data_IF_246392451166
#
_entry.id   IF_246392451166
#
_cell.length_a   1.000
_cell.length_b   1.000
_cell.length_c   1.000
_cell.angle_alpha   90.00
_cell.angle_beta   90.00
_cell.angle_gamma   90.00
#
_symmetry.space_group_name_H-M   'P 1'
#
loop_
_entity.id
_entity.type
_entity.pdbx_description
1 polymer ?
#
# COMPACT_ATOMS: atom_id res chain seq x y z
N UNK A 1 -9.10 10.70 -9.83
CA UNK A 1 -7.72 10.87 -9.19
C UNK A 1 -7.80 9.02 -9.01
N UNK A 2 -6.29 8.46 -9.90
CA UNK A 2 -6.14 7.16 -9.60
C UNK A 2 -6.55 6.39 -8.69
N UNK A 3 -6.59 6.12 -7.56
CA UNK A 3 -7.43 5.66 -6.21
C UNK A 3 -8.75 5.23 -7.06
N UNK A 4 -9.26 5.53 -7.89
CA UNK A 4 -10.54 4.95 -7.72
C UNK A 4 -10.83 4.28 -8.94
N UNK A 5 -9.72 4.04 -9.76
CA UNK A 5 -9.55 2.97 -10.63
C UNK A 5 -8.93 2.02 -10.44
N UNK A 6 -8.20 2.15 -9.90
CA UNK A 6 -6.92 0.30 -8.46
C UNK A 6 -8.09 -0.13 -7.75
N UNK A 7 -8.60 0.66 -7.33
CA UNK A 7 -9.51 -0.18 -5.64
C UNK A 7 -10.55 -0.98 -6.64
N UNK A 8 -11.16 -0.61 -8.35
CA UNK A 8 -12.30 -1.28 -8.85
C UNK A 8 -11.38 -2.32 -10.00
N UNK A 9 -10.51 -2.89 -9.70
CA UNK A 9 -9.88 -3.94 -10.85
C UNK A 9 -9.15 -5.15 -10.12
N UNK A 10 -8.69 -4.61 -8.78
CA UNK A 10 -8.02 -5.75 -7.77
C UNK A 10 -8.67 -6.21 -6.97
N UNK A 11 -10.28 -6.02 -6.81
CA UNK A 11 -11.03 -6.93 -5.68
C UNK A 11 -11.28 -8.09 -6.62
N UNK A 12 -10.50 -8.38 -7.79
CA UNK A 12 -10.77 -10.06 -8.23
C UNK A 12 -9.65 -10.64 -7.84
N UNK A 13 -9.51 -12.06 -7.44
CA UNK A 13 -8.64 -12.73 -7.09
C UNK A 13 -7.48 -12.85 -7.95
N UNK A 14 -7.22 -12.25 -8.62
CA UNK A 14 -5.76 -12.70 -9.65
C UNK A 14 -4.32 -12.37 -8.84
N UNK A 15 -4.14 -12.47 -7.77
CA UNK A 15 -3.40 -12.38 -7.04
C UNK A 15 -2.37 -13.16 -5.51
N UNK A 16 -3.07 -14.82 -5.90
CA UNK A 16 -2.78 -15.50 -4.64
C UNK A 16 -1.48 -15.58 -3.58
N UNK A 17 -0.87 -14.69 -4.11
CA UNK A 17 0.61 -14.41 -3.22
C UNK A 17 1.02 -13.80 -1.91
N UNK A 18 -0.30 -12.45 -2.00
CA UNK A 18 -0.97 -11.19 -1.27
C UNK A 18 -1.62 -11.95 -0.13
N UNK A 19 -1.16 -13.00 -0.04
CA UNK A 19 -2.09 -13.95 1.31
C UNK A 19 -0.97 -13.88 2.61
N UNK A 20 -2.08 -13.41 3.83
CA UNK A 20 -1.11 -13.56 5.02
C UNK A 20 -1.07 -11.92 5.61
N UNK A 21 -0.77 -10.73 4.56
CA UNK A 21 -1.34 -9.21 5.24
C UNK A 21 -2.51 -8.75 5.31
N UNK A 22 -3.04 -9.14 4.24
CA UNK A 22 -4.25 -8.90 4.21
C UNK A 22 -5.11 -9.28 5.21
N UNK A 23 -5.23 -10.76 5.30
CA UNK A 23 -5.94 -11.33 6.14
C UNK A 23 -5.78 -10.93 7.73
N UNK A 24 -4.87 -10.78 7.88
CA UNK A 24 -3.88 -10.43 9.51
C UNK A 24 -4.74 -8.75 9.55
N UNK A 25 -4.98 -7.64 8.74
CA UNK A 25 -5.31 -6.66 8.88
C UNK A 25 -6.50 -6.72 9.09
N UNK A 26 -7.74 -7.30 7.89
CA UNK A 26 -9.03 -8.19 8.39
C UNK A 26 -9.29 -8.69 9.70
N UNK A 27 -8.43 -9.83 10.34
CA UNK A 27 -8.32 -10.23 11.68
C UNK A 27 -7.68 -9.37 12.78
N UNK A 28 -7.33 -7.60 12.69
CA UNK A 28 -6.99 -7.07 13.51
C UNK A 28 -8.58 -5.79 13.41
N UNK A 29 -8.70 -5.57 12.25
CA UNK A 29 -10.04 -5.12 12.07
C UNK A 29 -11.77 -6.15 13.39
N UNK A 30 -11.81 -7.23 12.58
CA UNK A 30 -12.71 -7.66 13.23
C UNK A 30 -12.58 -7.67 14.60
N UNK A 31 -11.26 -8.32 15.17
CA UNK A 31 -11.15 -7.90 17.02
C UNK A 31 -11.05 -6.63 17.53
N UNK A 32 -11.51 -5.79 17.04
CA UNK A 32 -11.81 -3.96 16.73
C UNK A 32 -10.45 -2.96 17.37
N UNK A 33 -9.17 -4.14 17.27
CA UNK A 33 -7.60 -3.48 17.08
C UNK A 33 -7.78 -2.42 16.29
N UNK A 34 -8.04 -2.64 14.78
CA UNK A 34 -8.00 -1.53 13.97
C UNK A 34 -9.28 -0.75 13.57
N UNK A 35 -9.63 0.25 13.41
CA UNK A 35 -11.00 0.58 12.79
C UNK A 35 -11.17 0.01 11.68
N UNK A 36 -12.67 0.28 11.24
CA UNK A 36 -12.36 -0.37 9.92
C UNK A 36 -12.11 0.35 8.72
N UNK A 37 -12.26 2.07 9.09
CA UNK A 37 -11.32 2.73 7.75
C UNK A 37 -9.89 2.72 8.11
N UNK A 38 -9.25 2.63 9.17
CA UNK A 38 -7.47 2.08 8.94
C UNK A 38 -7.57 0.79 8.55
N UNK A 39 -8.04 -0.11 8.57
CA UNK A 39 -7.76 -1.31 7.99
C UNK A 39 -8.03 -1.76 6.45
N UNK A 40 -8.97 -0.87 6.22
CA UNK A 40 -8.86 -0.52 4.78
C UNK A 40 -8.18 0.12 3.66
N UNK A 41 -7.56 0.93 4.35
CA UNK A 41 -6.23 2.25 3.80
C UNK A 41 -5.19 1.66 3.82
N UNK A 42 -5.03 0.65 5.07
CA UNK A 42 -3.51 -0.28 5.26
C UNK A 42 -3.71 -1.20 4.21
N UNK A 43 -4.90 -1.73 3.64
CA UNK A 43 -4.95 -2.96 2.69
C UNK A 43 -4.30 -2.25 1.60
N UNK A 44 -5.62 -0.55 1.15
CA UNK A 44 -4.92 -0.82 -0.23
C UNK A 44 -3.91 -0.01 -0.48
N UNK A 45 -2.88 0.55 0.99
CA UNK A 45 -1.67 0.46 0.84
C UNK A 45 -1.03 -0.59 0.32
N UNK A 46 -0.83 -1.53 1.01
CA UNK A 46 -0.45 -2.79 0.63
C UNK A 46 -0.21 -3.37 -0.71
N UNK A 47 -1.23 -3.18 -1.08
CA UNK A 47 -1.74 -3.81 -2.54
C UNK A 47 -1.24 -3.05 -3.41
N UNK A 48 -0.98 -1.48 -3.48
CA UNK A 48 -0.54 -0.75 -4.09
C UNK A 48 0.97 -0.89 -4.17
N UNK A 49 1.68 -0.68 -2.82
CA UNK A 49 3.14 -1.01 -2.39
C UNK A 49 3.55 -2.45 -3.23
N UNK A 50 2.96 -3.42 -2.76
CA UNK A 50 3.45 -4.63 -3.11
C UNK A 50 3.38 -4.80 -4.85
N UNK A 51 1.94 -3.93 -5.20
CA UNK A 51 2.29 -4.18 -6.78
C UNK A 51 3.89 -3.28 -7.39
N UNK A 52 4.03 -2.40 -6.82
CA UNK A 52 5.21 -1.08 -7.29
C UNK A 52 6.33 -2.20 -7.00
N UNK A 53 6.91 -3.22 -5.85
CA UNK A 53 7.88 -3.91 -5.83
C UNK A 53 7.62 -5.23 -6.95
N UNK A 54 6.66 -5.63 -7.26
CA UNK A 54 6.55 -6.84 -8.43
C UNK A 54 7.13 -6.19 -9.39
N UNK A 55 6.27 -4.71 -9.73
CA UNK A 55 6.66 -4.29 -10.95
C UNK A 55 8.71 -4.02 -11.23
N UNK A 56 9.23 -3.53 -10.38
CA UNK A 56 10.41 -2.76 -9.62
C UNK A 56 11.10 -4.64 -10.31
N UNK A 57 10.48 -5.44 -9.39
CA UNK A 57 11.09 -7.11 -10.50
C UNK A 57 10.98 -7.47 -11.70
N UNK A 58 10.09 -7.26 -12.14
CA UNK A 58 9.51 -7.87 -13.53
C UNK A 58 10.63 -6.71 -14.70
N UNK A 59 10.73 -5.35 -14.18
CA UNK A 59 11.96 -4.59 -14.91
C UNK A 59 13.18 -4.88 -14.94
N UNK A 60 13.57 -5.85 -14.09
CA UNK A 60 15.30 -6.35 -13.55
C UNK A 60 16.01 -4.97 -13.20
N UNK A 61 15.04 -4.16 -12.39
CA UNK A 61 16.08 -2.40 -12.02
C UNK A 61 17.05 -3.01 -11.11
N UNK A 62 18.23 -2.33 -11.03
CA UNK A 62 19.40 -2.65 -10.46
C UNK A 62 19.40 -1.97 -8.75
N UNK A 63 17.70 -1.44 -8.81
CA UNK A 63 17.67 -0.58 -7.70
C UNK A 63 16.06 -1.82 -7.26
N UNK A 64 16.23 -2.70 -6.51
CA UNK A 64 15.24 -3.84 -6.44
C UNK A 64 13.86 -2.77 -5.56
N UNK A 65 14.39 -1.63 -5.02
CA UNK A 65 13.62 -1.72 -3.53
C UNK A 65 13.53 -0.05 -3.62
N UNK A 66 14.00 0.99 -4.75
CA UNK A 66 14.10 2.06 -4.57
C UNK A 66 13.33 2.57 -5.98
N UNK A 67 12.63 3.66 -6.10
CA UNK A 67 11.39 3.88 -7.15
C UNK A 67 12.73 4.27 -7.99
N UNK A 68 12.65 4.44 -9.82
CA UNK A 68 13.47 4.81 -10.41
C UNK A 68 13.76 6.21 -10.34
N UNK A 69 14.84 6.70 -10.32
CA UNK A 69 15.42 8.26 -10.75
C UNK A 69 15.10 8.55 -11.95
N UNK A 70 15.25 7.90 -13.16
CA UNK A 70 15.43 7.84 -14.60
C UNK A 70 13.68 7.83 -14.75
N UNK A 71 13.47 9.34 -15.58
CA UNK A 71 12.10 9.63 -15.96
C UNK A 71 11.20 8.28 -16.80
N UNK A 72 12.58 7.44 -17.77
CA UNK A 72 11.71 6.58 -18.62
C UNK A 72 11.76 5.56 -17.60
N UNK A 73 12.52 4.93 -17.15
CA UNK A 73 11.90 3.52 -16.10
C UNK A 73 11.22 4.06 -15.43
N UNK A 74 10.71 5.23 -15.20
CA UNK A 74 9.33 5.83 -14.17
C UNK A 74 8.02 5.50 -14.66
N UNK A 75 8.08 5.52 -16.21
CA UNK A 75 7.16 5.96 -17.13
C UNK A 75 6.83 3.98 -17.43
N UNK A 76 7.46 3.51 -17.75
CA UNK A 76 7.93 2.17 -17.85
C UNK A 76 6.97 1.72 -16.38
N UNK A 77 7.20 1.69 -15.61
CA UNK A 77 6.94 0.99 -14.26
C UNK A 77 5.50 1.91 -14.40
N UNK A 78 4.81 3.08 -14.50
CA UNK A 78 3.95 3.35 -14.44
C UNK A 78 3.19 2.45 -15.25
N UNK A 79 3.50 2.45 -16.86
CA UNK A 79 2.89 1.21 -17.66
C UNK A 79 2.94 -0.23 -17.11
N UNK A 80 3.83 -0.86 -16.23
CA UNK A 80 3.11 -2.97 -16.13
C UNK A 80 2.11 -2.48 -15.15
N UNK A 81 2.46 -1.35 -14.25
CA UNK A 81 1.16 -0.80 -13.00
C UNK A 81 -0.16 -0.69 -13.75
N UNK A 82 -0.23 -0.29 -15.09
CA UNK A 82 -1.50 0.32 -15.90
C UNK A 82 -1.91 1.44 -15.11
N UNK A 83 -0.96 2.42 -14.13
CA UNK A 83 -1.50 3.97 -14.20
C UNK A 83 -0.95 4.64 -15.81
N UNK A 84 -1.61 5.91 -15.56
CA UNK A 84 -1.66 6.43 -17.02
C UNK A 84 0.02 6.98 -16.92
N UNK A 85 0.36 7.72 -16.39
CA UNK A 85 1.68 8.18 -16.50
C UNK A 85 2.38 8.03 -15.37
N UNK A 86 4.04 8.51 -15.36
CA UNK A 86 4.90 8.69 -14.03
C UNK A 86 4.57 9.15 -13.14
N UNK A 87 3.75 10.59 -13.35
CA UNK A 87 3.05 11.54 -12.02
C UNK A 87 2.32 10.83 -10.84
N UNK A 88 1.66 10.21 -11.76
CA UNK A 88 0.48 9.31 -11.05
C UNK A 88 1.47 8.40 -9.97
N UNK A 89 2.10 7.41 -10.55
CA UNK A 89 3.27 6.63 -10.14
C UNK A 89 3.39 7.24 -8.71
N UNK A 90 4.26 8.50 -8.64
CA UNK A 90 4.52 8.96 -8.15
C UNK A 90 3.84 9.61 -6.98
N UNK A 91 3.05 10.35 -7.02
CA UNK A 91 1.85 11.07 -6.77
C UNK A 91 1.03 9.84 -5.29
N UNK A 92 0.63 8.77 -5.93
CA UNK A 92 0.19 7.64 -5.35
C UNK A 92 1.73 6.56 -4.30
N UNK A 93 2.63 7.06 -4.64
CA UNK A 93 3.76 6.12 -3.76
C UNK A 93 3.84 7.24 -2.51
N UNK A 94 3.88 8.81 -2.72
CA UNK A 94 3.60 10.21 -1.69
C UNK A 94 2.80 9.46 -0.78
N UNK A 95 1.63 9.52 -1.43
CA UNK A 95 0.25 9.39 -0.82
C UNK A 95 0.41 8.31 0.28
N UNK A 96 0.49 6.87 -0.32
CA UNK A 96 0.70 5.81 0.39
C UNK A 96 2.16 6.09 1.58
N UNK A 97 2.69 6.94 1.01
CA UNK A 97 4.41 6.71 2.36
C UNK A 97 3.61 7.48 3.29
N UNK A 98 2.67 8.66 3.16
CA UNK A 98 2.40 9.74 4.33
C UNK A 98 1.07 8.89 5.10
N UNK A 99 0.59 8.16 4.15
CA UNK A 99 -0.96 7.63 4.70
C UNK A 99 -0.49 6.79 5.93
N UNK A 100 0.38 5.93 5.39
CA UNK A 100 1.11 4.73 6.26
C UNK A 100 1.86 5.47 7.53
N UNK A 101 2.44 6.19 7.45
CA UNK A 101 3.11 6.97 8.63
C UNK A 101 2.33 7.87 9.55
N UNK A 102 1.11 8.11 9.01
CA UNK A 102 0.12 8.89 10.16
C UNK A 102 -0.70 7.70 10.67
N UNK A 103 -0.83 6.61 9.72
CA UNK A 103 -1.74 5.77 10.63
C UNK A 103 -0.74 4.95 11.67
N UNK A 104 0.73 5.16 11.15
CA UNK A 104 1.09 3.84 12.09
C UNK A 104 1.19 4.65 13.50
N UNK A 105 1.54 6.05 13.70
CA UNK A 105 2.02 7.31 14.41
C UNK A 105 0.48 7.11 15.52
N UNK A 106 -0.67 7.70 15.07
CA UNK A 106 -1.83 6.98 15.52
C UNK A 106 -2.09 5.79 16.33
N UNK A 107 -1.93 4.84 15.80
CA UNK A 107 -2.10 3.60 16.03
C UNK A 107 -1.47 3.35 17.40
N UNK A 108 -0.40 3.63 16.99
CA UNK A 108 1.06 3.70 18.33
C UNK A 108 0.47 4.48 19.29
N UNK A 109 0.30 5.40 19.22
CA UNK A 109 -0.18 6.22 20.53
C UNK A 109 -1.60 5.79 21.15
N UNK A 110 -2.82 5.28 20.51
CA UNK A 110 -3.95 4.27 20.72
C UNK A 110 -3.64 3.10 21.40
N UNK A 111 -2.85 2.26 20.90
CA UNK A 111 -2.38 1.06 21.62
C UNK A 111 -1.62 1.28 22.73
N UNK A 112 -0.63 2.29 22.58
CA UNK A 112 -0.02 2.37 23.75
C UNK A 112 -0.87 3.36 24.97
N UNK A 113 -1.62 3.72 24.82
CA UNK A 113 -2.75 4.59 25.79
C UNK A 113 -4.17 3.35 26.32
N UNK A 114 -4.02 2.47 25.61
CA UNK A 114 -5.08 1.53 26.17
C UNK A 114 -4.29 0.25 27.07
N UNK A 115 -2.62 0.01 26.54
CA UNK A 115 -2.50 -0.82 27.53
C UNK A 115 -1.71 -0.33 28.90
N UNK A 116 -1.48 1.01 29.11
CA UNK A 116 -1.23 1.85 29.94
C UNK A 116 -2.38 2.42 31.05
N UNK A 117 -3.74 2.42 30.27
CA UNK A 117 -4.59 2.74 30.97
C UNK A 117 -5.16 1.39 31.67
N UNK A 118 -5.09 0.02 31.42
CA UNK A 118 -5.69 -0.86 31.51
C UNK A 118 -4.84 -1.32 33.07
N UNK A 119 -3.93 -0.55 33.83
CA UNK A 119 -3.04 -1.16 34.60
C UNK A 119 -3.84 -0.18 36.38
#
# INVERSE_FOLDING_TARGET
>A
LAHIFYAKHLHTPKHPWLRGTVERLEALRKYGVLAPHVALQLRDAYYFLRGVESGLRLMNTKLRHDLPGDPLEQSKLAFVLQLPDSKQLMESCDYYRTTIQELSQFNFAKIRAQVLGAS
#
